data_IF_877315178684
#
_entry.id   IF_877315178684
#
_cell.length_a   1.000
_cell.length_b   1.000
_cell.length_c   1.000
_cell.angle_alpha   90.00
_cell.angle_beta   90.00
_cell.angle_gamma   90.00
#
_symmetry.space_group_name_H-M   'P 1'
#
loop_
_entity.id
_entity.type
_entity.pdbx_description
1 polymer ?
#
# COMPACT_ATOMS: atom_id res chain seq x y z
N UNK A 1 -70.53 21.58 16.27
CA UNK A 1 -68.94 22.25 15.90
C UNK A 1 -68.00 21.34 15.11
N UNK A 2 -67.84 22.12 14.32
CA UNK A 2 -66.72 21.78 13.71
C UNK A 2 -66.47 20.88 12.52
N UNK A 3 -66.29 20.00 11.24
CA UNK A 3 -65.23 20.15 10.82
C UNK A 3 -65.32 19.35 9.53
N UNK A 4 -64.44 19.61 8.18
CA UNK A 4 -64.96 19.55 6.80
C UNK A 4 -64.29 18.31 6.25
N UNK A 5 -64.93 17.54 5.81
CA UNK A 5 -64.53 16.68 4.10
C UNK A 5 -64.54 17.62 3.40
N UNK A 6 -63.28 17.17 2.28
CA UNK A 6 -63.34 17.55 0.97
C UNK A 6 -64.09 16.64 -0.07
N UNK A 7 -64.54 16.47 -1.00
CA UNK A 7 -65.68 16.28 -2.03
C UNK A 7 -64.54 16.10 -3.42
N UNK A 8 -64.54 14.68 -4.09
CA UNK A 8 -64.42 14.41 -5.51
C UNK A 8 -64.38 15.37 -6.73
N UNK A 9 -63.53 15.71 -7.30
CA UNK A 9 -63.87 15.69 -8.93
C UNK A 9 -64.52 17.10 -9.59
N UNK A 10 -64.24 17.06 -10.56
CA UNK A 10 -64.07 16.48 -12.13
C UNK A 10 -63.01 16.84 -12.98
N UNK A 11 -62.83 15.98 -14.44
CA UNK A 11 -61.77 15.59 -15.28
C UNK A 11 -62.27 17.40 -16.39
N UNK A 12 -61.06 17.42 -16.39
CA UNK A 12 -61.80 18.40 -18.06
C UNK A 12 -60.57 18.09 -19.14
N UNK A 13 -60.80 18.08 -20.12
CA UNK A 13 -59.88 17.10 -21.29
C UNK A 13 -59.16 18.42 -22.49
N UNK A 14 -58.27 18.08 -22.78
CA UNK A 14 -57.43 18.71 -24.41
C UNK A 14 -56.26 18.91 -24.08
N UNK A 15 -55.77 18.33 -25.31
CA UNK A 15 -53.86 18.55 -25.33
C UNK A 15 -53.30 17.73 -26.27
N UNK A 16 -53.10 17.48 -27.32
CA UNK A 16 -52.88 16.55 -28.11
C UNK A 16 -51.09 17.27 -28.31
N UNK A 17 -50.55 15.95 -28.02
CA UNK A 17 -49.02 15.83 -28.51
C UNK A 17 -48.58 16.13 -29.68
N UNK A 18 -48.37 16.69 -30.48
CA UNK A 18 -47.38 16.87 -32.40
C UNK A 18 -46.47 15.38 -32.47
N UNK A 19 -46.63 14.71 -33.19
CA UNK A 19 -45.54 13.50 -33.23
C UNK A 19 -44.67 14.36 -34.21
N UNK A 20 -43.53 14.57 -33.93
CA UNK A 20 -42.14 14.91 -34.73
C UNK A 20 -42.04 14.00 -35.89
N UNK A 21 -42.40 14.64 -37.42
CA UNK A 21 -42.23 14.49 -38.77
C UNK A 21 -40.96 13.50 -38.41
N UNK A 22 -40.29 12.30 -39.37
CA UNK A 22 -38.95 12.27 -39.35
C UNK A 22 -38.38 13.10 -40.88
N UNK A 23 -37.30 13.96 -40.15
CA UNK A 23 -35.84 14.68 -41.08
C UNK A 23 -35.70 13.64 -42.21
N UNK A 24 -35.81 13.73 -43.31
CA UNK A 24 -34.92 13.00 -44.21
C UNK A 24 -33.44 13.34 -44.26
N UNK A 25 -32.80 12.18 -44.47
CA UNK A 25 -31.80 12.89 -44.93
C UNK A 25 -30.77 13.54 -46.72
N UNK A 26 -30.53 14.33 -46.34
CA UNK A 26 -29.90 15.13 -47.59
C UNK A 26 -28.95 14.00 -48.01
N UNK A 27 -28.51 14.04 -49.64
CA UNK A 27 -27.49 13.29 -50.11
C UNK A 27 -26.20 13.69 -50.15
N UNK A 28 -24.57 12.86 -49.92
CA UNK A 28 -23.54 13.26 -49.93
C UNK A 28 -22.72 14.18 -50.67
N UNK A 29 -22.67 15.72 -50.95
CA UNK A 29 -21.58 16.52 -51.38
C UNK A 29 -20.24 16.38 -50.63
N UNK A 30 -19.51 15.74 -51.81
CA UNK A 30 -18.28 16.26 -52.13
C UNK A 30 -17.15 15.55 -50.73
N UNK A 31 -15.99 14.68 -50.96
CA UNK A 31 -15.40 14.37 -49.94
C UNK A 31 -13.87 15.60 -49.63
N UNK A 32 -14.12 15.70 -48.70
CA UNK A 32 -13.32 16.37 -47.74
C UNK A 32 -12.50 15.53 -46.98
N UNK A 33 -10.95 16.43 -47.45
CA UNK A 33 -9.75 15.58 -46.62
C UNK A 33 -9.76 15.15 -45.17
N UNK A 34 -9.66 13.72 -44.78
CA UNK A 34 -9.45 13.15 -43.33
C UNK A 34 -8.70 14.34 -42.44
N UNK A 35 -9.52 14.62 -41.40
CA UNK A 35 -8.77 15.16 -40.22
C UNK A 35 -7.83 13.95 -39.64
N UNK A 36 -6.82 14.07 -38.87
CA UNK A 36 -5.94 13.41 -38.23
C UNK A 36 -6.75 13.14 -36.34
N UNK A 37 -7.22 11.88 -36.78
CA UNK A 37 -7.99 11.21 -35.24
C UNK A 37 -6.99 11.26 -34.33
N UNK A 38 -7.14 12.22 -32.91
CA UNK A 38 -5.66 12.53 -32.29
C UNK A 38 -5.01 13.28 -32.42
N UNK A 39 -5.27 14.30 -32.19
CA UNK A 39 -4.79 16.18 -32.40
C UNK A 39 -4.59 16.72 -31.19
N UNK A 40 -3.59 17.07 -30.60
CA UNK A 40 -3.24 17.45 -29.11
C UNK A 40 -3.08 18.96 -29.40
N UNK A 41 -3.49 19.52 -28.35
CA UNK A 41 -3.14 21.03 -28.25
C UNK A 41 -2.52 20.85 -26.99
N UNK A 42 -1.60 22.25 -26.98
CA UNK A 42 -1.14 22.43 -25.72
C UNK A 42 -0.94 23.88 -26.00
N UNK A 43 -1.12 24.72 -24.41
CA UNK A 43 -1.37 26.48 -24.39
C UNK A 43 -2.12 26.29 -23.31
N UNK A 44 -3.08 27.69 -23.02
CA UNK A 44 -3.95 28.24 -22.31
C UNK A 44 -5.55 27.67 -22.81
N UNK A 45 -5.58 26.75 -21.80
CA UNK A 45 -7.48 26.78 -21.85
C UNK A 45 -8.25 27.34 -22.94
N UNK A 46 -8.61 28.26 -22.42
CA UNK A 46 -9.32 29.32 -23.04
C UNK A 46 -9.23 30.35 -24.13
N UNK A 47 -7.52 30.10 -24.53
CA UNK A 47 -7.25 30.28 -25.94
C UNK A 47 -7.52 29.00 -27.15
N UNK A 48 -6.87 27.66 -26.33
CA UNK A 48 -7.22 27.08 -27.08
C UNK A 48 -8.49 26.56 -27.46
N UNK A 49 -9.68 26.66 -26.49
CA UNK A 49 -11.01 26.17 -27.01
C UNK A 49 -11.49 27.24 -27.48
N UNK A 50 -11.19 28.27 -27.93
CA UNK A 50 -11.66 29.20 -28.83
C UNK A 50 -10.96 29.12 -30.00
N UNK A 51 -9.88 28.73 -30.19
CA UNK A 51 -9.48 29.16 -31.66
C UNK A 51 -9.48 27.52 -32.26
N UNK A 52 -9.38 26.54 -31.70
CA UNK A 52 -9.31 25.34 -32.11
C UNK A 52 -10.53 24.10 -32.36
N UNK A 53 -11.46 24.34 -31.75
CA UNK A 53 -12.28 23.59 -31.11
C UNK A 53 -13.70 24.50 -31.85
N UNK A 54 -14.56 23.99 -32.09
CA UNK A 54 -15.46 24.27 -32.86
C UNK A 54 -16.43 24.01 -31.81
N UNK A 55 -17.60 25.46 -31.74
CA UNK A 55 -18.95 25.38 -30.86
C UNK A 55 -19.41 24.10 -31.17
N UNK A 56 -20.33 23.53 -29.89
CA UNK A 56 -21.02 22.40 -29.71
C UNK A 56 -20.46 21.09 -30.08
N UNK A 57 -19.16 21.07 -30.20
CA UNK A 57 -18.17 19.88 -30.41
C UNK A 57 -17.48 19.17 -29.31
N UNK A 58 -17.84 19.16 -28.10
CA UNK A 58 -17.70 19.25 -26.89
C UNK A 58 -18.99 18.51 -26.28
N UNK A 59 -19.08 16.85 -25.89
CA UNK A 59 -20.00 16.08 -25.38
C UNK A 59 -19.38 15.96 -23.86
N UNK A 60 -18.55 16.10 -23.37
CA UNK A 60 -18.17 15.83 -21.94
C UNK A 60 -16.23 17.04 -21.97
N UNK A 61 -16.81 17.39 -20.59
CA UNK A 61 -15.52 18.19 -20.02
C UNK A 61 -15.37 17.59 -18.71
N UNK A 62 -13.92 16.99 -18.42
CA UNK A 62 -13.72 16.33 -17.53
C UNK A 62 -13.07 17.35 -16.89
N UNK A 63 -13.79 18.07 -16.29
CA UNK A 63 -12.68 19.35 -15.03
C UNK A 63 -12.33 18.38 -13.22
N UNK A 64 -11.20 17.81 -13.61
CA UNK A 64 -10.74 17.48 -12.25
C UNK A 64 -11.04 18.30 -11.03
N UNK A 65 -11.87 17.65 -9.98
CA UNK A 65 -11.97 18.96 -8.78
C UNK A 65 -11.20 18.71 -7.65
N UNK A 66 -10.65 19.67 -7.41
CA UNK A 66 -9.64 20.08 -6.21
C UNK A 66 -10.04 19.74 -5.42
N UNK A 67 -9.86 18.39 -4.94
CA UNK A 67 -10.14 18.03 -3.88
C UNK A 67 -8.83 17.16 -2.74
N UNK A 68 -8.16 18.14 -1.79
CA UNK A 68 -8.59 17.97 -0.51
C UNK A 68 -7.55 19.16 0.27
N UNK A 69 -8.37 20.36 0.67
CA UNK A 69 -7.44 21.47 0.82
C UNK A 69 -6.85 20.68 2.73
N UNK A 70 -5.96 20.35 2.95
CA UNK A 70 -5.54 21.19 4.23
C UNK A 70 -4.71 22.59 4.03
N UNK A 71 -5.49 23.11 3.91
CA UNK A 71 -5.63 24.85 3.94
C UNK A 71 -4.85 25.27 5.37
N UNK A 72 -3.75 25.66 5.28
CA UNK A 72 -2.97 26.81 6.22
C UNK A 72 -3.77 28.28 5.84
N UNK A 73 -4.55 28.61 6.41
CA UNK A 73 -5.52 30.04 6.22
C UNK A 73 -3.85 30.94 6.71
N UNK A 74 -2.95 31.32 5.84
CA UNK A 74 -2.12 32.40 6.24
C UNK A 74 -2.20 33.28 5.20
N UNK A 75 -3.18 34.19 4.63
CA UNK A 75 -3.41 35.00 3.82
C UNK A 75 -3.69 36.26 4.66
N UNK A 76 -2.91 36.60 5.46
CA UNK A 76 -3.29 38.11 5.62
C UNK A 76 -2.11 39.50 6.01
N UNK A 77 -1.93 40.28 4.66
CA UNK A 77 -1.26 41.10 4.57
C UNK A 77 -0.02 40.79 3.05
N UNK A 78 -0.87 40.92 2.45
CA UNK A 78 -0.10 41.67 1.08
C UNK A 78 0.42 43.04 1.27
N UNK A 79 1.71 43.09 1.10
CA UNK A 79 2.60 44.26 0.60
C UNK A 79 2.04 45.14 -1.17
N UNK A 80 1.77 46.07 -0.76
CA UNK A 80 1.61 46.72 -1.69
C UNK A 80 2.24 46.77 -3.49
N UNK A 81 2.93 45.98 -3.32
CA UNK A 81 3.99 46.16 -4.78
C UNK A 81 4.19 44.97 -5.54
N UNK A 82 3.27 43.72 -5.84
CA UNK A 82 2.91 42.65 -6.10
C UNK A 82 4.34 41.94 -6.43
N UNK A 83 5.51 42.23 -5.50
CA UNK A 83 6.82 41.05 -5.56
C UNK A 83 6.12 39.76 -4.81
N UNK A 84 5.85 38.61 -5.37
CA UNK A 84 6.04 37.55 -4.69
C UNK A 84 7.33 37.36 -3.92
N UNK A 85 6.82 36.55 -3.38
CA UNK A 85 8.31 36.39 -2.43
C UNK A 85 8.98 35.59 -2.88
N UNK A 86 10.35 35.90 -3.36
CA UNK A 86 11.29 35.07 -3.77
C UNK A 86 12.09 34.40 -2.96
N UNK A 87 11.10 33.59 -2.29
CA UNK A 87 11.55 32.35 -0.88
C UNK A 87 11.22 31.12 -1.85
N UNK A 88 10.01 31.15 -2.34
CA UNK A 88 9.43 30.01 -3.16
C UNK A 88 10.25 29.23 -4.25
N UNK A 89 10.29 30.45 -4.98
CA UNK A 89 10.69 29.96 -6.11
C UNK A 89 12.54 29.67 -6.70
N UNK A 90 12.98 30.15 -6.36
CA UNK A 90 14.58 29.68 -5.84
C UNK A 90 15.13 28.53 -6.18
N UNK A 91 14.08 27.65 -5.37
CA UNK A 91 14.61 26.42 -4.93
C UNK A 91 14.84 25.10 -5.80
N UNK A 92 14.45 25.60 -7.20
CA UNK A 92 14.26 24.30 -8.36
C UNK A 92 15.07 23.77 -9.30
N UNK A 93 16.74 25.24 -8.91
CA UNK A 93 17.58 25.08 -10.21
C UNK A 93 19.14 24.92 -9.71
N UNK A 94 19.75 24.59 -7.84
CA UNK A 94 20.36 24.58 -7.46
C UNK A 94 21.04 23.02 -7.57
N UNK A 95 22.09 23.06 -8.04
CA UNK A 95 23.38 21.64 -8.13
C UNK A 95 23.39 20.76 -7.00
N UNK A 96 22.91 19.74 -6.89
CA UNK A 96 22.32 18.98 -6.05
C UNK A 96 23.40 18.24 -5.04
N UNK A 97 24.78 18.81 -5.09
CA UNK A 97 25.37 17.70 -4.83
C UNK A 97 25.50 17.83 -2.97
N UNK A 98 25.20 18.93 -2.21
CA UNK A 98 25.24 19.08 -0.42
C UNK A 98 24.15 19.37 -0.07
N UNK A 99 22.73 19.34 -0.84
CA UNK A 99 21.53 19.51 0.24
C UNK A 99 20.40 18.59 0.63
N UNK A 100 20.07 18.05 1.74
CA UNK A 100 19.90 17.91 2.17
C UNK A 100 18.48 18.01 1.62
N UNK A 101 16.81 16.87 1.83
CA UNK A 101 15.90 17.10 1.70
C UNK A 101 15.28 17.18 2.71
N UNK A 102 14.67 18.12 3.43
CA UNK A 102 13.64 18.38 4.39
C UNK A 102 12.44 17.67 4.83
N UNK A 103 11.63 17.16 3.70
CA UNK A 103 10.94 15.79 4.01
C UNK A 103 11.62 14.69 4.92
N UNK A 104 12.75 14.63 4.10
CA UNK A 104 13.65 12.96 4.66
C UNK A 104 13.79 13.37 6.42
N UNK A 105 14.25 14.47 6.93
CA UNK A 105 14.43 14.70 8.23
C UNK A 105 12.81 14.40 8.99
N UNK A 106 11.64 15.19 8.23
CA UNK A 106 10.69 14.67 9.21
C UNK A 106 9.90 13.00 9.11
N UNK A 107 10.40 12.67 7.78
CA UNK A 107 10.08 10.89 8.01
C UNK A 107 10.77 10.44 8.48
N UNK A 108 12.60 10.74 9.10
CA UNK A 108 13.04 9.97 9.92
C UNK A 108 12.82 10.23 11.32
N UNK A 109 12.42 11.51 11.55
CA UNK A 109 11.92 12.03 13.04
C UNK A 109 10.41 11.61 13.39
N UNK A 110 9.85 11.47 12.70
CA UNK A 110 8.43 10.65 13.03
C UNK A 110 8.67 8.90 12.81
N UNK A 111 9.12 8.34 12.13
CA UNK A 111 9.58 7.31 12.12
C UNK A 111 10.76 6.91 13.55
N UNK A 112 10.76 7.67 14.31
CA UNK A 112 11.25 7.10 15.29
C UNK A 112 10.17 7.50 16.32
N UNK A 113 9.47 8.15 16.48
CA UNK A 113 8.42 8.49 17.04
C UNK A 113 9.04 9.34 17.74
N UNK A 114 9.44 10.40 17.50
CA UNK A 114 10.06 11.93 17.99
C UNK A 114 9.09 13.44 17.81
N UNK A 115 9.14 14.04 18.70
CA UNK A 115 8.12 15.43 18.62
C UNK A 115 9.48 15.94 17.90
N UNK A 116 9.29 17.32 17.22
CA UNK A 116 10.62 18.32 17.21
C UNK A 116 11.19 18.89 18.33
N UNK A 117 10.78 18.56 19.36
CA UNK A 117 11.25 19.30 20.70
C UNK A 117 12.25 18.16 20.98
N UNK A 118 11.55 17.01 21.00
CA UNK A 118 12.91 15.75 21.46
C UNK A 118 13.85 15.67 20.90
N UNK A 119 13.66 15.56 18.84
CA UNK A 119 15.08 16.03 17.97
C UNK A 119 15.55 17.39 18.25
N UNK A 120 14.92 18.19 18.86
CA UNK A 120 15.85 19.32 19.00
C UNK A 120 17.08 19.06 20.05
N UNK A 121 16.45 18.55 21.52
CA UNK A 121 17.05 18.25 23.06
C UNK A 121 18.24 16.96 22.31
N UNK A 122 17.86 16.34 21.15
CA UNK A 122 18.92 15.32 21.32
C UNK A 122 19.94 16.27 20.48
N UNK A 123 20.21 16.72 19.95
CA UNK A 123 20.80 17.28 18.63
C UNK A 123 21.49 18.49 19.25
N UNK A 124 20.64 18.98 20.40
CA UNK A 124 21.52 20.51 20.95
C UNK A 124 20.99 21.56 20.06
N UNK A 125 19.51 21.29 19.39
CA UNK A 125 18.93 22.49 18.80
C UNK A 125 17.44 22.98 19.42
N UNK A 126 17.10 24.27 19.16
CA UNK A 126 15.63 24.50 19.76
C UNK A 126 15.05 24.11 18.65
N UNK A 127 13.31 23.43 19.37
CA UNK A 127 12.59 23.00 18.40
C UNK A 127 12.04 23.99 17.18
N UNK A 128 12.09 25.11 17.04
CA UNK A 128 11.98 25.90 16.02
C UNK A 128 12.99 26.33 15.23
N UNK A 129 14.14 25.79 15.33
CA UNK A 129 14.96 25.79 14.80
C UNK A 129 14.98 24.45 13.63
N UNK A 130 14.94 23.29 14.24
CA UNK A 130 14.20 21.89 13.59
C UNK A 130 12.93 22.44 13.00
N UNK A 131 12.04 23.06 13.67
CA UNK A 131 10.51 23.25 12.44
C UNK A 131 11.18 23.98 11.18
N UNK A 132 11.94 25.14 11.52
CA UNK A 132 12.44 26.08 9.96
C UNK A 132 13.66 24.97 9.11
N UNK A 133 14.09 23.71 9.77
CA UNK A 133 14.83 22.76 8.99
C UNK A 133 13.77 22.52 8.09
N UNK A 134 12.87 21.58 8.45
CA UNK A 134 11.81 20.93 8.29
C UNK A 134 11.36 21.38 7.20
N UNK A 135 11.16 22.94 7.44
CA UNK A 135 10.43 23.65 6.65
C UNK A 135 10.91 24.16 5.26
N UNK A 136 12.32 24.31 5.56
CA UNK A 136 13.20 23.90 4.11
C UNK A 136 13.81 25.74 4.38
N UNK A 137 13.33 26.28 5.57
CA UNK A 137 13.36 27.63 5.77
C UNK A 137 15.20 28.05 6.25
N UNK A 138 15.71 27.21 6.63
CA UNK A 138 16.61 27.50 7.33
C UNK A 138 17.81 25.98 7.12
N UNK A 139 18.48 26.08 6.50
CA UNK A 139 19.29 24.64 6.05
C UNK A 139 20.36 24.30 7.11
N UNK A 140 20.53 22.68 7.01
CA UNK A 140 21.10 21.95 8.20
C UNK A 140 22.63 22.27 7.68
N UNK A 141 23.46 22.84 8.55
CA UNK A 141 24.76 22.82 8.37
C UNK A 141 25.56 21.59 7.96
N UNK A 142 26.22 21.38 6.87
CA UNK A 142 26.86 20.07 7.11
C UNK A 142 27.21 19.63 7.60
N UNK A 143 28.41 19.60 9.08
CA UNK A 143 28.93 19.48 9.79
C UNK A 143 28.01 18.89 11.39
N UNK A 144 26.98 19.32 11.06
CA UNK A 144 25.98 18.47 11.73
C UNK A 144 24.87 17.83 11.11
N UNK A 145 25.30 17.18 10.43
CA UNK A 145 24.31 16.29 9.71
C UNK A 145 25.16 15.08 10.37
N UNK A 146 26.06 14.43 10.88
CA UNK A 146 26.13 13.21 10.81
C UNK A 146 26.17 13.00 12.70
N UNK A 147 25.74 14.33 13.27
CA UNK A 147 25.22 14.23 14.67
C UNK A 147 23.60 13.90 14.33
N UNK A 148 22.67 14.75 13.49
CA UNK A 148 20.94 14.34 12.57
C UNK A 148 21.11 12.92 12.63
N UNK A 149 21.98 12.76 11.49
CA UNK A 149 22.05 11.23 11.21
C UNK A 149 21.85 10.11 12.07
N UNK A 150 23.52 10.19 13.17
CA UNK A 150 22.99 9.36 14.19
C UNK A 150 22.15 9.29 15.38
N UNK A 151 21.66 10.45 15.66
CA UNK A 151 20.71 10.49 16.43
C UNK A 151 19.20 9.63 16.26
N UNK A 152 19.24 9.89 14.58
CA UNK A 152 17.55 9.41 13.81
C UNK A 152 17.74 8.07 13.09
N UNK A 153 19.14 7.53 13.76
CA UNK A 153 19.44 5.84 13.24
C UNK A 153 19.54 5.75 11.54
N UNK A 154 19.79 7.14 11.06
CA UNK A 154 19.98 6.82 9.28
C UNK A 154 22.04 7.06 9.27
N UNK A 155 22.23 6.70 8.37
CA UNK A 155 23.04 7.10 7.44
C UNK A 155 22.54 8.93 6.78
N UNK A 156 24.25 9.56 6.76
CA UNK A 156 23.89 10.87 6.13
C UNK A 156 23.68 11.03 4.66
N UNK A 157 23.89 10.12 4.25
CA UNK A 157 23.20 9.76 2.37
C UNK A 157 21.40 9.49 2.40
N UNK A 158 20.89 9.14 3.59
CA UNK A 158 19.56 8.90 3.67
C UNK A 158 18.66 10.22 3.45
N UNK A 159 19.39 11.56 4.06
CA UNK A 159 19.07 12.76 3.79
C UNK A 159 18.83 13.38 2.41
N UNK A 160 19.73 12.83 1.62
CA UNK A 160 19.64 13.53 0.25
C UNK A 160 19.36 12.26 -0.72
N UNK A 161 18.55 11.24 -0.13
CA UNK A 161 17.37 10.59 -1.04
C UNK A 161 16.36 11.84 -1.50
N UNK A 162 15.99 11.15 -2.59
CA UNK A 162 14.34 11.95 -2.73
C UNK A 162 13.51 11.07 -2.08
N UNK A 163 12.70 11.95 -1.40
CA UNK A 163 11.17 11.34 -0.52
C UNK A 163 10.50 10.13 -1.51
N UNK A 164 10.30 9.07 -0.77
CA UNK A 164 9.95 8.06 -1.28
C UNK A 164 8.62 8.31 -1.87
N UNK A 165 8.18 8.36 -3.21
CA UNK A 165 6.93 8.47 -3.64
C UNK A 165 6.01 6.92 -3.16
N UNK A 166 4.92 6.64 -2.30
CA UNK A 166 4.02 5.51 -2.28
C UNK A 166 3.40 5.32 -3.64
N UNK A 167 3.32 5.37 -5.12
CA UNK A 167 2.31 5.18 -5.95
C UNK A 167 1.06 3.97 -5.52
N UNK A 168 1.34 2.80 -4.90
CA UNK A 168 0.51 2.24 -4.74
C UNK A 168 1.11 1.96 -2.75
N UNK A 169 -0.24 1.77 -2.20
CA UNK A 169 -0.11 1.46 -0.95
C UNK A 169 -1.15 0.98 -0.59
N UNK A 170 -1.04 -0.14 0.03
CA UNK A 170 -2.28 -1.36 0.75
C UNK A 170 -2.03 -1.68 1.83
N UNK A 171 -2.93 -1.42 2.95
CA UNK A 171 -2.39 -2.45 4.38
C UNK A 171 -3.72 -3.41 4.60
N UNK A 172 -3.39 -4.13 4.95
CA UNK A 172 -4.81 -4.43 6.01
C UNK A 172 -5.78 -3.46 6.74
N UNK A 173 -6.62 -2.53 6.24
CA UNK A 173 -7.06 -1.84 7.31
C UNK A 173 -8.41 -2.40 7.49
N UNK A 174 -8.63 -3.18 8.85
CA UNK A 174 -9.37 -2.85 9.43
C UNK A 174 -9.27 -1.86 10.15
N UNK A 175 -10.02 -1.11 9.94
CA UNK A 175 -10.58 0.48 9.90
C UNK A 175 -11.37 0.18 11.49
N UNK A 176 -11.64 -1.12 11.83
CA UNK A 176 -12.69 -1.00 13.12
C UNK A 176 -11.71 -1.18 14.29
N UNK A 177 -10.30 -2.16 14.05
CA UNK A 177 -9.08 -2.03 15.24
C UNK A 177 -8.51 -0.86 15.27
N UNK A 178 -8.25 -0.07 14.11
CA UNK A 178 -7.24 0.95 14.75
C UNK A 178 -7.84 2.23 15.43
N UNK A 179 -9.11 2.69 15.63
CA UNK A 179 -9.93 3.69 16.06
C UNK A 179 -9.68 4.04 17.47
N UNK A 180 -8.63 3.02 18.01
CA UNK A 180 -8.27 3.49 19.38
C UNK A 180 -6.51 3.89 19.65
N UNK A 181 -5.86 3.74 18.32
CA UNK A 181 -4.49 3.81 18.28
C UNK A 181 -4.16 5.09 18.47
N UNK A 182 -3.26 5.92 19.34
CA UNK A 182 -2.75 7.40 18.90
C UNK A 182 -2.43 7.62 17.54
N UNK A 183 -3.45 8.84 16.76
CA UNK A 183 -2.58 8.94 15.46
C UNK A 183 -0.93 8.85 15.14
N UNK A 184 -0.36 9.59 16.22
CA UNK A 184 0.83 9.88 16.47
C UNK A 184 2.07 8.63 15.94
N UNK A 185 1.53 7.45 17.17
CA UNK A 185 2.02 6.12 16.15
C UNK A 185 1.52 5.35 14.75
N UNK A 186 0.04 5.78 14.65
CA UNK A 186 0.48 5.29 13.28
C UNK A 186 0.92 6.25 12.25
N UNK A 187 0.98 7.25 12.18
CA UNK A 187 2.27 8.13 11.11
C UNK A 187 3.76 7.86 11.56
N UNK A 188 3.56 7.05 12.54
CA UNK A 188 5.38 7.20 12.73
C UNK A 188 5.26 4.97 12.35
N UNK A 189 4.29 4.03 12.22
CA UNK A 189 4.36 2.86 11.38
C UNK A 189 4.59 3.74 9.82
N UNK A 190 3.86 4.29 9.47
CA UNK A 190 3.88 4.70 7.92
C UNK A 190 4.84 5.70 7.69
N UNK A 191 5.90 6.12 8.06
CA UNK A 191 6.98 6.77 8.27
C UNK A 191 8.44 5.60 8.03
N UNK A 192 8.28 3.88 9.04
CA UNK A 192 9.17 2.84 9.28
C UNK A 192 9.11 2.46 7.96
N UNK A 193 7.54 2.42 7.51
CA UNK A 193 7.48 2.20 6.40
C UNK A 193 8.39 2.81 4.94
N UNK A 194 8.10 4.09 5.25
CA UNK A 194 9.02 4.96 4.10
C UNK A 194 10.55 4.68 3.99
N UNK A 195 10.76 4.62 5.28
CA UNK A 195 12.10 4.69 6.03
C UNK A 195 12.56 2.86 5.25
N UNK A 196 11.72 2.16 5.36
CA UNK A 196 12.41 0.68 5.15
C UNK A 196 12.26 0.54 3.21
N UNK A 197 11.18 1.47 3.18
CA UNK A 197 11.81 1.51 1.09
C UNK A 197 12.73 2.02 0.67
N UNK A 198 13.31 3.29 1.15
CA UNK A 198 14.65 3.47 1.16
C UNK A 198 15.57 2.91 1.37
N UNK A 199 15.69 2.00 2.63
CA UNK A 199 16.89 0.74 3.26
C UNK A 199 16.82 -0.21 1.77
N UNK A 200 15.26 -0.80 1.25
CA UNK A 200 15.34 -2.03 0.08
C UNK A 200 16.22 -0.96 -1.06
N UNK A 201 15.56 -0.57 -1.26
CA UNK A 201 15.84 0.47 -2.48
C UNK A 201 17.10 0.44 -2.43
N UNK A 202 17.81 1.52 -1.54
CA UNK A 202 19.77 1.28 -1.31
C UNK A 202 20.17 0.03 -1.53
N UNK A 203 19.88 -1.35 -1.09
CA UNK A 203 20.49 -2.36 -1.19
C UNK A 203 20.38 -2.50 -2.06
N UNK A 204 19.05 -2.93 -3.10
CA UNK A 204 18.70 -3.22 -4.38
C UNK A 204 19.69 -2.61 -5.43
N UNK A 205 20.29 -1.21 -5.01
CA UNK A 205 20.67 -0.28 -6.21
C UNK A 205 21.49 -0.86 -6.52
N UNK A 206 22.06 -0.95 -7.62
CA UNK A 206 22.50 -1.94 -8.74
C UNK A 206 23.03 -3.59 -8.87
N UNK A 207 22.27 -4.33 -8.15
CA UNK A 207 21.96 -5.17 -8.99
C UNK A 207 21.30 -5.30 -9.52
N UNK A 208 21.25 -6.67 -10.82
CA UNK A 208 20.48 -6.99 -11.36
C UNK A 208 19.84 -8.20 -10.83
N UNK A 209 18.63 -8.18 -10.43
CA UNK A 209 18.38 -9.24 -10.17
C UNK A 209 17.16 -10.03 -10.80
N UNK A 210 17.47 -11.45 -11.17
CA UNK A 210 17.34 -12.40 -12.34
C UNK A 210 15.81 -13.46 -11.62
N UNK A 211 14.72 -11.74 -11.26
CA UNK A 211 13.16 -12.13 -10.68
C UNK A 211 12.36 -12.34 -11.98
N UNK A 212 11.32 -13.51 -12.05
CA UNK A 212 10.38 -13.01 -12.66
C UNK A 212 9.80 -12.12 -12.17
N UNK A 213 8.82 -11.65 -13.20
CA UNK A 213 8.08 -10.03 -13.70
C UNK A 213 6.71 -10.60 -13.07
N UNK A 214 6.47 -11.29 -11.48
CA UNK A 214 5.23 -11.80 -11.23
C UNK A 214 4.08 -10.76 -11.17
N UNK A 215 3.96 -9.62 -10.50
CA UNK A 215 3.17 -8.81 -9.88
C UNK A 215 2.68 -7.87 -11.18
N UNK A 216 2.64 -7.95 -12.08
CA UNK A 216 1.72 -7.74 -12.99
C UNK A 216 0.55 -7.25 -13.13
N UNK A 217 0.25 -6.25 -12.71
CA UNK A 217 -1.88 -6.08 -12.06
C UNK A 217 -2.63 -6.80 -13.03
N UNK A 218 -4.00 -7.39 -12.36
CA UNK A 218 -4.62 -7.66 -13.17
C UNK A 218 -5.83 -7.07 -13.22
N UNK A 219 -6.13 -6.22 -14.36
CA UNK A 219 -7.52 -4.95 -14.28
C UNK A 219 -8.28 -6.39 -14.18
N UNK A 220 -9.27 -6.25 -12.77
CA UNK A 220 -10.96 -7.04 -12.99
C UNK A 220 -11.84 -6.26 -14.27
N UNK A 221 -12.16 -7.38 -14.62
CA UNK A 221 -12.97 -6.87 -15.85
C UNK A 221 -14.54 -6.90 -15.12
N UNK A 222 -15.81 -6.52 -15.69
CA UNK A 222 -16.85 -6.31 -14.64
C UNK A 222 -17.25 -7.59 -14.21
N UNK A 223 -16.98 -9.06 -14.78
CA UNK A 223 -17.20 -10.59 -14.26
C UNK A 223 -16.17 -11.31 -14.02
N UNK A 224 -14.91 -10.48 -13.76
CA UNK A 224 -14.03 -11.41 -12.93
C UNK A 224 -14.01 -11.73 -11.26
N UNK A 225 -14.11 -12.47 -11.22
CA UNK A 225 -14.05 -12.63 -9.34
C UNK A 225 -12.71 -12.29 -9.03
N UNK A 226 -12.00 -12.31 -7.28
CA UNK A 226 -11.44 -12.52 -7.01
C UNK A 226 -10.49 -13.79 -6.50
N UNK A 227 -11.16 -14.66 -6.30
CA UNK A 227 -11.01 -15.87 -7.22
C UNK A 227 -10.54 -16.31 -8.24
N UNK A 228 -11.31 -15.98 -9.49
CA UNK A 228 -11.00 -16.04 -10.68
C UNK A 228 -9.21 -15.30 -10.88
N UNK A 229 -8.79 -14.18 -10.45
CA UNK A 229 -8.07 -13.81 -10.03
C UNK A 229 -6.61 -14.39 -9.94
N UNK A 230 -7.19 -14.74 -8.51
CA UNK A 230 -6.13 -15.68 -7.62
C UNK A 230 -5.82 -17.24 -8.14
N UNK A 231 -6.65 -17.89 -9.16
CA UNK A 231 -6.54 -19.10 -10.08
C UNK A 231 -5.56 -18.52 -11.29
N UNK A 232 -5.46 -17.07 -12.03
CA UNK A 232 -4.79 -17.08 -12.87
C UNK A 232 -3.63 -16.40 -12.29
N UNK A 233 -3.38 -16.06 -11.51
CA UNK A 233 -2.16 -15.62 -10.37
C UNK A 233 -1.48 -16.45 -10.63
N UNK A 234 -1.75 -17.56 -9.79
CA UNK A 234 -1.71 -18.94 -9.78
C UNK A 234 -1.14 -20.03 -10.83
N UNK A 235 -1.39 -19.99 -12.03
CA UNK A 235 -1.33 -21.22 -12.89
C UNK A 235 -0.11 -19.71 -13.94
N UNK A 236 0.49 -17.99 -13.58
CA UNK A 236 1.00 -17.64 -14.03
C UNK A 236 2.15 -17.49 -13.60
N UNK A 237 2.60 -17.78 -11.65
CA UNK A 237 3.38 -18.45 -11.09
C UNK A 237 3.39 -19.46 -11.12
N UNK A 238 3.51 -20.65 -12.05
CA UNK A 238 4.06 -22.06 -11.89
C UNK A 238 3.55 -22.64 -10.76
N UNK A 239 2.25 -22.45 -10.06
CA UNK A 239 1.80 -24.10 -9.22
C UNK A 239 1.03 -24.83 -9.80
N UNK A 240 1.34 -25.86 -9.13
CA UNK A 240 1.17 -27.25 -9.15
C UNK A 240 -0.41 -27.21 -8.19
N UNK A 241 -0.94 -28.05 -8.62
CA UNK A 241 -2.44 -28.48 -7.61
C UNK A 241 -2.25 -28.91 -6.05
N UNK A 242 -2.70 -27.86 -5.23
CA UNK A 242 -2.76 -28.12 -3.64
C UNK A 242 -1.81 -27.41 -3.22
N UNK A 243 -1.58 -27.49 -1.89
CA UNK A 243 -1.02 -25.86 -0.77
C UNK A 243 0.18 -25.68 -1.11
N UNK A 244 0.34 -24.46 -0.95
CA UNK A 244 1.86 -23.47 -1.02
C UNK A 244 2.78 -24.06 -0.26
N UNK A 245 4.14 -24.83 -0.02
CA UNK A 245 4.64 -25.07 1.09
C UNK A 245 5.47 -23.48 1.57
N UNK A 246 5.97 -23.05 0.62
CA UNK A 246 7.12 -21.88 1.08
C UNK A 246 6.40 -20.89 0.06
N UNK A 247 5.25 -20.13 0.76
CA UNK A 247 4.91 -18.87 0.43
C UNK A 247 6.08 -17.19 0.12
N UNK A 248 6.61 -17.40 0.97
CA UNK A 248 7.35 -16.12 1.00
C UNK A 248 8.66 -16.44 -0.09
N UNK A 249 9.08 -17.42 -0.02
CA UNK A 249 10.25 -17.97 -1.26
C UNK A 249 9.56 -17.75 -2.40
N UNK A 250 8.05 -18.18 -2.67
CA UNK A 250 7.40 -18.41 -3.71
C UNK A 250 7.35 -16.97 -4.37
N UNK A 251 6.78 -15.86 -3.72
CA UNK A 251 6.76 -14.38 -3.67
C UNK A 251 8.18 -13.80 -4.04
N UNK A 252 8.97 -14.22 -3.71
CA UNK A 252 10.39 -13.50 -4.08
C UNK A 252 11.01 -14.23 -5.50
N UNK A 253 10.95 -15.34 -5.05
CA UNK A 253 11.27 -15.74 -6.83
C UNK A 253 10.14 -15.13 -8.07
N UNK A 254 8.81 -14.28 -7.65
CA UNK A 254 8.27 -14.09 -8.56
C UNK A 254 8.37 -12.14 -8.62
N UNK A 255 9.30 -11.89 -8.01
CA UNK A 255 9.95 -10.40 -8.16
C UNK A 255 9.41 -9.71 -6.70
N UNK A 256 8.61 -10.36 -6.01
CA UNK A 256 8.28 -9.39 -4.57
C UNK A 256 9.35 -9.50 -3.48
N UNK A 257 9.60 -8.69 -2.96
CA UNK A 257 10.24 -8.89 -1.23
C UNK A 257 9.45 -8.79 -0.08
N UNK A 258 9.44 -10.13 0.75
CA UNK A 258 8.91 -10.09 2.05
C UNK A 258 9.86 -9.91 3.10
N UNK A 259 9.49 -8.72 4.21
CA UNK A 259 10.12 -8.18 5.04
C UNK A 259 9.06 -8.87 6.09
N UNK A 260 10.28 -10.00 7.45
CA UNK A 260 9.91 -9.67 8.25
C UNK A 260 9.97 -8.73 9.67
N UNK A 261 8.86 -7.76 10.19
CA UNK A 261 9.50 -6.65 11.04
C UNK A 261 8.55 -6.80 12.55
N UNK A 262 9.11 -6.19 13.60
CA UNK A 262 8.40 -5.94 14.68
C UNK A 262 7.47 -4.59 14.33
N UNK A 263 6.24 -4.87 14.48
CA UNK A 263 5.19 -3.08 14.69
C UNK A 263 5.37 -2.67 15.98
N UNK A 264 4.97 -1.44 16.46
CA UNK A 264 4.83 -0.88 17.47
C UNK A 264 3.73 -0.93 18.19
N UNK A 265 2.28 -1.26 17.30
CA UNK A 265 1.47 -2.04 17.31
C UNK A 265 0.88 -3.27 17.13
N UNK A 266 -0.02 -4.38 18.36
CA UNK A 266 -0.17 -5.48 18.34
C UNK A 266 -1.47 -5.91 17.15
N UNK A 267 -1.99 -4.45 16.39
CA UNK A 267 -2.65 -4.31 15.59
C UNK A 267 -2.43 -4.22 14.59
N UNK A 268 -1.16 -4.19 14.17
CA UNK A 268 -0.76 -3.96 12.59
C UNK A 268 0.07 -5.29 12.10
N UNK A 269 -1.10 -6.05 11.45
CA UNK A 269 -0.48 -7.17 10.85
C UNK A 269 0.29 -7.65 9.46
N UNK A 270 -0.23 -6.52 9.10
CA UNK A 270 1.22 -6.20 7.33
C UNK A 270 0.79 -5.67 6.61
N UNK A 271 1.51 -5.46 5.35
CA UNK A 271 1.18 -4.07 4.69
C UNK A 271 2.04 -4.29 3.10
N UNK A 272 1.56 -3.61 2.16
CA UNK A 272 1.97 -3.44 0.83
C UNK A 272 2.20 -2.20 0.53
N UNK A 273 3.37 -1.99 -0.04
CA UNK A 273 3.78 -1.13 -0.84
C UNK A 273 4.65 -1.44 -2.05
N UNK A 274 4.25 -0.41 -3.81
CA UNK A 274 5.23 -0.63 -4.68
C UNK A 274 5.09 0.84 -5.28
N UNK A 275 6.54 0.90 -5.64
CA UNK A 275 7.23 1.90 -6.17
C UNK A 275 7.78 1.89 -7.67
N UNK A 276 7.39 1.56 -8.79
CA UNK A 276 8.16 1.17 -9.95
C UNK A 276 8.84 2.45 -10.36
N UNK A 277 9.93 1.90 -10.61
CA UNK A 277 10.13 0.56 -11.76
C UNK A 277 10.63 -0.67 -10.47
N UNK A 278 10.87 -0.12 -8.57
CA UNK A 278 11.47 -0.74 -7.97
C UNK A 278 10.66 -2.12 -7.76
N UNK A 279 11.01 -2.92 -6.29
CA UNK A 279 10.13 -4.18 -6.55
C UNK A 279 9.25 -3.90 -5.38
N UNK A 280 7.91 -4.78 -5.71
CA UNK A 280 6.50 -4.45 -4.53
C UNK A 280 7.10 -5.36 -3.59
N UNK A 281 7.18 -4.75 -2.39
CA UNK A 281 7.63 -5.06 -0.86
C UNK A 281 6.42 -5.33 -0.05
N UNK A 282 6.21 -6.83 0.38
CA UNK A 282 5.43 -7.25 1.58
C UNK A 282 5.80 -7.01 2.99
N UNK A 283 5.58 -6.08 3.80
CA UNK A 283 5.46 -6.40 5.27
C UNK A 283 4.76 -6.85 6.19
N UNK A 284 5.39 -8.17 7.14
CA UNK A 284 4.61 -8.89 8.23
C UNK A 284 5.01 -8.89 9.43
N UNK A 285 4.47 -9.15 9.87
CA UNK A 285 4.69 -8.53 11.39
C UNK A 285 5.17 -9.65 12.14
N UNK A 286 6.59 -10.10 11.87
CA UNK A 286 6.85 -11.73 13.25
C UNK A 286 6.62 -11.87 13.78
N UNK A 287 5.80 -11.65 15.03
CA UNK A 287 5.41 -12.04 15.97
C UNK A 287 4.23 -12.54 15.54
N UNK A 288 3.66 -12.94 14.50
CA UNK A 288 2.41 -14.15 13.73
C UNK A 288 3.00 -15.16 13.56
N UNK A 289 2.06 -15.87 14.30
CA UNK A 289 1.98 -17.11 14.01
C UNK A 289 2.28 -17.31 12.31
N UNK A 290 2.87 -18.58 12.27
CA UNK A 290 3.07 -19.08 10.56
C UNK A 290 1.86 -18.95 9.83
N UNK A 291 0.71 -19.81 10.36
CA UNK A 291 -0.53 -19.75 9.22
C UNK A 291 -0.94 -18.18 9.06
N UNK A 292 -0.91 -17.13 10.21
CA UNK A 292 -1.66 -16.02 10.10
C UNK A 292 -0.27 -15.49 9.46
N UNK A 293 0.73 -15.31 9.53
CA UNK A 293 2.11 -14.72 8.07
C UNK A 293 1.41 -15.08 6.95
N UNK A 294 1.09 -16.23 6.42
CA UNK A 294 1.06 -16.52 5.43
C UNK A 294 -0.48 -16.01 4.71
N UNK A 295 -1.48 -16.26 5.87
CA UNK A 295 -2.77 -15.08 5.20
C UNK A 295 -2.24 -13.90 4.75
N UNK A 296 -1.63 -13.49 5.67
CA UNK A 296 -1.46 -11.89 5.67
C UNK A 296 -0.69 -11.63 4.40
N UNK A 297 0.46 -12.57 3.84
CA UNK A 297 1.43 -12.28 2.64
C UNK A 297 0.02 -12.55 1.50
N UNK A 298 -0.72 -13.75 1.36
CA UNK A 298 -1.71 -13.77 0.34
C UNK A 298 -2.32 -12.50 -0.09
N UNK A 299 -2.86 -11.91 1.50
CA UNK A 299 -4.07 -10.97 1.30
C UNK A 299 -3.39 -9.81 0.72
N UNK A 300 -2.05 -9.03 0.86
CA UNK A 300 -1.34 -8.07 0.83
C UNK A 300 -0.94 -8.91 -1.09
N UNK A 301 -0.70 -10.24 -1.27
CA UNK A 301 -0.26 -10.28 -2.44
C UNK A 301 -1.74 -9.58 -3.73
N UNK A 302 -2.98 -9.92 -3.28
CA UNK A 302 -4.51 -10.00 -3.55
C UNK A 302 -4.43 -8.48 -3.60
N UNK A 303 -3.89 -7.54 -3.00
CA UNK A 303 -3.75 -6.23 -3.43
C UNK A 303 -2.76 -5.48 -4.09
N UNK A 304 -1.72 -5.96 -4.07
CA UNK A 304 -1.06 -5.73 -5.06
C UNK A 304 -1.21 -6.21 -7.22
N UNK A 305 -1.66 -7.14 -6.48
CA UNK A 305 -1.84 -7.90 -8.08
C UNK A 305 -3.70 -7.06 -8.65
N UNK A 306 -4.79 -7.15 -7.51
CA UNK A 306 -6.18 -6.44 -8.21
C UNK A 306 -6.34 -4.68 -8.02
N UNK A 307 -5.57 -4.14 -7.00
CA UNK A 307 -6.20 -2.95 -6.84
C UNK A 307 -4.38 -1.72 -6.84
N UNK A 308 -4.18 -2.24 -8.12
CA UNK A 308 -2.87 -1.33 -7.97
C UNK A 308 -2.87 -0.16 -8.66
N UNK A 309 -4.35 0.22 -9.40
CA UNK A 309 -4.74 1.44 -9.90
C UNK A 309 -5.45 1.94 -9.19
N UNK A 310 -6.51 2.04 -7.82
CA UNK A 310 -6.94 2.75 -6.94
C UNK A 310 -8.18 2.30 -6.52
N UNK A 311 -8.27 0.96 -6.43
CA UNK A 311 -9.79 0.87 -6.01
C UNK A 311 -9.45 0.32 -4.82
N UNK A 312 -9.69 1.51 -3.90
CA UNK A 312 -9.53 1.37 -2.10
C UNK A 312 -10.90 1.73 -1.42
N UNK A 313 -11.34 0.82 -1.18
CA UNK A 313 -12.85 0.91 -0.98
C UNK A 313 -12.93 -0.46 0.00
N UNK A 314 -13.84 -0.83 0.99
CA UNK A 314 -15.00 -1.56 1.69
C UNK A 314 -14.51 -3.28 1.08
N UNK A 315 -14.98 -2.81 -0.60
CA UNK A 315 -15.21 -4.27 -1.36
C UNK A 315 -13.44 -4.99 -1.60
N UNK A 316 -12.74 -4.05 -1.50
CA UNK A 316 -11.02 -4.27 -1.64
C UNK A 316 -10.80 -5.50 -0.47
N UNK A 317 -10.49 -4.67 0.64
CA UNK A 317 -10.63 -5.77 1.87
C UNK A 317 -11.24 -7.14 1.22
N UNK A 318 -12.58 -7.77 1.08
CA UNK A 318 -13.10 -8.59 1.02
C UNK A 318 -12.89 -9.16 -0.33
N UNK A 319 -12.56 -9.02 -1.30
CA UNK A 319 -12.07 -9.25 -2.56
C UNK A 319 -10.45 -9.63 -2.39
N UNK A 320 -9.24 -9.06 -0.93
CA UNK A 320 -8.23 -9.49 -0.76
C UNK A 320 -8.58 -10.61 -0.43
N UNK A 321 -9.63 -10.44 0.78
CA UNK A 321 -9.67 -11.92 1.64
C UNK A 321 -9.95 -13.21 1.07
N UNK A 322 -11.34 -13.20 -0.62
CA UNK A 322 -11.43 -13.69 -1.18
C UNK A 322 -10.17 -14.53 -2.06
N UNK A 323 -8.99 -13.67 -2.57
CA UNK A 323 -8.11 -13.82 -3.06
C UNK A 323 -7.27 -14.55 -2.46
N UNK A 324 -7.41 -14.16 -1.18
CA UNK A 324 -6.34 -15.08 -0.15
C UNK A 324 -7.15 -16.31 0.16
N UNK A 325 -8.20 -16.70 0.38
CA UNK A 325 -8.64 -17.86 0.29
C UNK A 325 -8.55 -18.74 -1.29
N UNK A 326 -9.08 -18.28 -1.92
CA UNK A 326 -8.75 -19.17 -3.14
C UNK A 326 -7.34 -19.44 -3.27
N UNK A 327 -6.42 -18.33 -3.09
CA UNK A 327 -5.37 -18.28 -3.67
C UNK A 327 -4.31 -19.56 -2.83
N UNK A 328 -4.65 -19.55 -1.34
CA UNK A 328 -3.82 -20.03 -0.42
C UNK A 328 -4.42 -22.22 -0.37
N UNK A 329 -5.94 -21.92 -0.83
CA UNK A 329 -6.67 -22.75 -0.67
C UNK A 329 -7.64 -23.29 -2.01
N UNK A 330 -7.25 -23.40 -3.36
CA UNK A 330 -8.14 -23.56 -4.37
C UNK A 330 -9.01 -24.50 -4.32
N UNK A 331 -10.64 -24.11 -4.80
CA UNK A 331 -11.34 -24.81 -4.82
C UNK A 331 -11.44 -26.05 -5.15
N UNK A 332 -11.23 -26.05 -6.34
CA UNK A 332 -10.63 -27.94 -7.15
C UNK A 332 -9.86 -28.48 -6.21
N UNK A 333 -9.43 -28.06 -5.05
CA UNK A 333 -7.75 -28.49 -4.99
C UNK A 333 -8.49 -29.01 -3.45
N UNK A 334 -9.20 -27.88 -2.74
CA UNK A 334 -9.39 -28.28 -1.63
C UNK A 334 -11.43 -29.12 -0.74
N UNK A 335 -11.75 -28.69 -1.81
CA UNK A 335 -12.93 -29.29 -1.85
C UNK A 335 -13.26 -30.12 -1.50
N UNK A 336 -12.77 -31.21 -2.44
CA UNK A 336 -12.35 -32.63 -2.18
C UNK A 336 -11.75 -33.98 -0.80
N UNK A 337 -11.00 -32.65 -0.25
CA UNK A 337 -10.51 -33.06 1.25
C UNK A 337 -11.36 -32.70 2.40
N UNK A 338 -12.17 -31.61 2.13
CA UNK A 338 -13.93 -31.31 2.85
C UNK A 338 -14.85 -32.01 2.62
N UNK A 339 -14.92 -33.28 2.80
CA UNK A 339 -16.14 -34.17 3.14
C UNK A 339 -16.20 -34.58 4.16
N UNK A 340 -17.85 -34.77 4.10
CA UNK A 340 -18.57 -35.29 5.39
C UNK A 340 -18.28 -35.91 6.08
N UNK A 341 -18.02 -36.14 7.36
CA UNK A 341 -18.14 -35.03 8.57
C UNK A 341 -17.31 -34.66 8.50
N UNK A 342 -17.29 -32.59 8.35
CA UNK A 342 -16.66 -31.90 9.01
C UNK A 342 -16.17 -31.56 10.49
N UNK A 343 -15.24 -32.02 11.19
CA UNK A 343 -14.85 -32.30 12.51
C UNK A 343 -13.70 -31.21 12.86
N UNK A 344 -13.32 -30.65 14.36
CA UNK A 344 -12.10 -30.00 14.28
C UNK A 344 -10.82 -30.94 14.25
N UNK A 345 -10.89 -32.22 14.91
CA UNK A 345 -10.27 -33.00 14.44
C UNK A 345 -9.39 -33.05 12.75
N UNK A 346 -10.39 -32.88 11.99
CA UNK A 346 -10.05 -33.15 10.73
C UNK A 346 -9.77 -31.87 10.09
N UNK A 347 -10.43 -30.56 10.67
CA UNK A 347 -9.76 -29.32 10.31
C UNK A 347 -8.09 -29.19 10.63
N UNK A 348 -8.44 -29.88 12.02
CA UNK A 348 -6.52 -29.83 12.57
C UNK A 348 -5.57 -30.51 11.72
N UNK A 349 -6.12 -31.85 10.92
CA UNK A 349 -5.31 -32.35 10.23
C UNK A 349 -4.82 -31.59 8.66
N UNK A 350 -6.13 -31.02 8.15
CA UNK A 350 -5.89 -29.70 7.20
C UNK A 350 -4.90 -29.15 6.91
N UNK A 351 -5.11 -28.60 8.50
CA UNK A 351 -3.99 -27.31 9.12
C UNK A 351 -2.70 -27.41 9.02
N UNK A 352 -2.26 -29.07 8.66
CA UNK A 352 -0.82 -29.41 8.40
C UNK A 352 -0.76 -29.50 7.58
N UNK A 353 -1.46 -29.41 6.26
CA UNK A 353 -1.25 -29.95 4.80
C UNK A 353 -0.95 -28.35 4.21
N UNK A 354 -2.43 -28.18 4.49
CA UNK A 354 -2.76 -26.58 3.85
C UNK A 354 -1.77 -25.23 4.17
N UNK A 355 -1.49 -25.36 5.75
CA UNK A 355 -0.47 -24.38 6.82
C UNK A 355 -1.70 -23.10 6.24
N UNK A 356 -2.70 -23.25 6.83
CA UNK A 356 -3.41 -22.07 7.66
C UNK A 356 -3.69 -22.65 8.61
N UNK A 357 -5.27 -21.20 9.55
CA UNK A 357 -5.48 -21.47 10.44
C UNK A 357 -7.09 -22.66 10.35
N UNK A 358 -7.61 -23.35 11.07
CA UNK A 358 -8.15 -23.89 11.67
C UNK A 358 -9.49 -23.24 11.72
N UNK A 359 -9.23 -21.65 11.77
CA UNK A 359 -10.58 -20.70 11.16
C UNK A 359 -10.91 -20.53 9.74
N UNK A 360 -9.58 -20.40 9.07
CA UNK A 360 -9.67 -20.20 7.98
C UNK A 360 -10.26 -21.46 6.83
N UNK A 361 -10.17 -22.90 7.74
CA UNK A 361 -10.70 -23.65 6.82
C UNK A 361 -11.78 -24.22 7.28
N UNK A 362 -12.41 -23.99 8.10
CA UNK A 362 -13.96 -23.79 8.83
C UNK A 362 -14.22 -22.92 7.88
N UNK A 363 -14.42 -21.33 7.88
CA UNK A 363 -14.60 -20.53 6.87
C UNK A 363 -14.50 -20.52 5.10
N UNK A 364 -13.46 -21.32 4.92
CA UNK A 364 -13.37 -22.24 3.55
C UNK A 364 -14.58 -23.17 3.15
N UNK A 365 -14.62 -23.97 4.07
CA UNK A 365 -16.13 -24.96 4.07
C UNK A 365 -16.97 -24.37 3.94
N UNK A 366 -17.09 -23.23 4.90
CA UNK A 366 -18.88 -22.57 4.63
C UNK A 366 -18.92 -21.84 3.46
N UNK A 367 -17.65 -21.27 2.79
CA UNK A 367 -17.72 -20.41 1.80
C UNK A 367 -18.05 -21.51 0.52
N UNK A 368 -17.57 -22.55 0.50
CA UNK A 368 -17.57 -23.72 -0.68
C UNK A 368 -19.13 -24.07 -0.22
N UNK A 369 -19.78 -24.01 0.38
CA UNK A 369 -21.14 -24.63 0.52
C UNK A 369 -20.96 -25.94 1.25
N UNK A 370 -20.12 -26.65 1.70
CA UNK A 370 -19.39 -27.61 2.37
C UNK A 370 -20.11 -27.93 3.49
N UNK A 371 -20.29 -26.92 4.67
CA UNK A 371 -21.27 -26.52 5.70
C UNK A 371 -22.02 -25.67 5.63
N UNK A 372 -23.17 -26.04 6.70
CA UNK A 372 -24.19 -24.33 6.82
C UNK A 372 -23.41 -23.51 7.72
N UNK A 373 -24.31 -22.29 7.76
CA UNK A 373 -23.90 -21.19 8.49
C UNK A 373 -24.01 -21.43 9.71
N UNK A 374 -24.81 -22.24 10.40
CA UNK A 374 -25.43 -23.12 11.51
C UNK A 374 -23.96 -23.89 12.11
N UNK A 375 -23.65 -24.96 11.37
CA UNK A 375 -22.58 -25.61 10.96
C UNK A 375 -21.42 -24.76 11.77
N UNK A 376 -21.11 -23.85 10.82
CA UNK A 376 -19.76 -22.81 10.91
C UNK A 376 -19.97 -22.09 12.72
N UNK A 377 -21.31 -21.56 12.66
CA UNK A 377 -21.45 -20.62 13.64
C UNK A 377 -21.20 -21.89 15.04
N UNK A 378 -21.85 -23.35 14.80
CA UNK A 378 -21.59 -23.65 16.21
C UNK A 378 -19.93 -24.20 16.05
N UNK A 379 -18.93 -24.30 14.86
CA UNK A 379 -17.69 -24.40 15.62
C UNK A 379 -17.22 -23.01 15.71
N UNK A 380 -17.38 -22.45 15.12
CA UNK A 380 -16.89 -21.30 15.77
C UNK A 380 -17.11 -20.96 17.32
N UNK A 381 -17.86 -21.25 17.57
CA UNK A 381 -18.18 -21.55 19.18
C UNK A 381 -17.78 -22.18 20.11
N UNK A 382 -16.82 -23.70 19.77
CA UNK A 382 -16.08 -24.30 19.61
C UNK A 382 -14.26 -24.32 20.11
N UNK A 383 -14.20 -23.29 19.15
CA UNK A 383 -13.05 -22.78 18.48
C UNK A 383 -12.79 -21.94 19.80
N UNK A 384 -13.63 -21.20 20.01
CA UNK A 384 -13.70 -20.19 21.06
C UNK A 384 -13.61 -20.57 22.49
N UNK A 385 -14.09 -21.68 22.84
CA UNK A 385 -14.60 -22.20 24.17
C UNK A 385 -13.17 -22.80 24.32
N UNK A 386 -12.55 -23.34 22.94
CA UNK A 386 -11.35 -24.25 23.30
C UNK A 386 -10.06 -23.34 23.42
N UNK A 387 -10.22 -22.21 23.50
CA UNK A 387 -9.39 -20.81 23.23
C UNK A 387 -8.47 -20.46 21.92
N UNK A 388 -8.54 -21.36 20.79
CA UNK A 388 -8.47 -21.70 20.01
C UNK A 388 -8.46 -19.98 18.76
N UNK A 389 -9.19 -18.84 19.37
CA UNK A 389 -8.85 -17.70 18.78
C UNK A 389 -7.57 -17.29 18.72
N UNK A 390 -6.53 -17.24 19.59
CA UNK A 390 -5.58 -16.61 19.44
C UNK A 390 -4.40 -18.15 19.46
N UNK A 391 -4.71 -19.55 20.08
CA UNK A 391 -3.72 -20.21 20.10
C UNK A 391 -4.22 -21.80 19.32
N UNK A 392 -3.99 -21.64 18.45
CA UNK A 392 -4.33 -23.22 17.66
C UNK A 392 -3.73 -24.61 17.87
N UNK A 393 -4.21 -26.11 18.05
CA UNK A 393 -3.48 -26.80 18.44
C UNK A 393 -2.01 -27.50 17.96
N UNK A 394 -2.60 -26.69 16.51
CA UNK A 394 -1.21 -27.14 15.59
C UNK A 394 -0.43 -26.23 15.19
N UNK A 395 1.02 -25.84 14.98
CA UNK A 395 1.78 -24.81 14.59
C UNK A 395 2.25 -25.22 13.41
N UNK A 396 1.70 -23.73 12.24
CA UNK A 396 2.66 -23.89 11.47
C UNK A 396 3.70 -23.29 11.29
N UNK A 397 4.81 -23.54 10.90
CA UNK A 397 6.11 -22.99 10.61
C UNK A 397 6.19 -21.79 10.11
N UNK A 398 6.85 -20.55 10.96
CA UNK A 398 6.85 -19.09 10.49
C UNK A 398 7.69 -19.32 9.20
N UNK A 399 7.03 -17.98 8.42
CA UNK A 399 7.37 -18.06 7.05
C UNK A 399 9.16 -17.38 6.68
N UNK A 400 10.14 -17.48 6.21
CA UNK A 400 11.18 -17.30 6.10
C UNK A 400 11.96 -16.66 5.45
N UNK A 401 11.61 -15.81 5.02
CA UNK A 401 12.16 -14.54 3.67
C UNK A 401 13.60 -14.96 3.55
N UNK A 402 14.41 -14.91 2.11
CA UNK A 402 15.61 -14.93 2.13
C UNK A 402 15.97 -13.67 1.08
N UNK A 403 15.68 -13.22 0.25
CA UNK A 403 16.11 -12.28 -0.76
C UNK A 403 16.79 -11.44 -0.39
N UNK A 404 16.66 -10.51 1.17
CA UNK A 404 16.95 -9.83 1.34
C UNK A 404 18.83 -10.37 2.23
N UNK A 405 18.55 -11.58 3.07
CA UNK A 405 20.03 -12.10 3.68
C UNK A 405 20.55 -12.31 2.39
N UNK A 406 19.90 -12.98 1.55
CA UNK A 406 20.87 -13.39 0.07
C UNK A 406 21.70 -12.01 -0.66
N UNK A 407 20.82 -10.57 -0.59
CA UNK A 407 21.40 -9.62 -1.13
C UNK A 407 22.60 -9.05 -0.42
N UNK A 408 22.27 -9.25 1.41
CA UNK A 408 23.14 -8.86 2.00
C UNK A 408 24.69 -9.80 2.02
N UNK A 409 24.35 -11.22 1.60
CA UNK A 409 25.13 -11.67 1.30
C UNK A 409 26.41 -11.83 0.69
N UNK A 410 25.46 -11.58 -0.93
CA UNK A 410 25.92 -10.88 -1.89
C UNK A 410 26.93 -9.51 -2.10
N UNK A 411 26.68 -8.47 -1.25
CA UNK A 411 27.37 -7.42 -1.00
C UNK A 411 28.85 -7.83 -0.03
N UNK A 412 28.73 -8.51 0.98
CA UNK A 412 29.78 -8.90 1.63
C UNK A 412 30.79 -10.17 1.13
N UNK A 413 30.46 -11.07 0.30
CA UNK A 413 31.05 -12.01 -0.23
C UNK A 413 31.72 -11.71 -1.39
N UNK A 414 30.42 -11.24 -2.41
CA UNK A 414 30.92 -10.81 -3.83
C UNK A 414 31.62 -9.60 -4.03
N UNK A 415 30.92 -8.30 -3.58
CA UNK A 415 31.72 -7.18 -3.47
C UNK A 415 31.94 -6.88 -2.03
N UNK A 416 32.41 -7.33 -1.83
CA UNK A 416 33.50 -7.15 -0.27
C UNK A 416 33.50 -6.20 0.31
N UNK A 417 31.88 -5.77 0.44
CA UNK A 417 31.53 -4.31 1.56
C UNK A 417 32.03 -5.18 3.00
N UNK A 418 32.53 -4.24 4.40
CA UNK A 418 31.79 -4.50 5.23
C UNK A 418 30.31 -4.33 5.96
N UNK A 419 30.11 -4.91 6.79
CA UNK A 419 28.41 -4.57 7.34
C UNK A 419 28.33 -3.73 7.06
N UNK A 420 29.37 -2.09 7.96
CA UNK A 420 28.44 -0.78 7.52
C UNK A 420 28.63 -0.31 6.59
N UNK A 421 29.24 -0.65 5.48
CA UNK A 421 29.39 0.02 3.83
C UNK A 421 27.84 -0.53 3.90
N UNK A 422 27.85 -2.04 4.02
CA UNK A 422 26.22 -2.49 3.52
C UNK A 422 25.26 -1.61 3.89
N UNK A 423 25.44 -1.65 5.66
CA UNK A 423 23.55 -0.50 6.05
C UNK A 423 23.85 1.34 5.63
N UNK A 424 25.07 1.94 5.66
CA UNK A 424 25.18 2.94 4.47
C UNK A 424 25.04 2.82 3.08
N UNK A 425 24.65 1.63 2.53
CA UNK A 425 24.53 1.78 1.33
C UNK A 425 22.56 1.39 1.38
N UNK A 426 22.36 0.51 2.38
CA UNK A 426 21.10 0.54 2.82
C UNK A 426 20.66 2.11 3.36
N UNK A 427 21.30 3.17 2.97
CA UNK A 427 20.85 4.28 4.03
C UNK A 427 20.37 4.42 5.74
N UNK A 428 21.38 3.32 6.43
CA UNK A 428 20.92 3.11 7.57
C UNK A 428 22.24 2.88 8.21
N UNK A 429 22.15 3.49 9.52
CA UNK A 429 23.42 3.33 10.67
C UNK A 429 23.54 1.81 10.75
N UNK A 430 24.49 1.42 11.20
CA UNK A 430 24.93 0.31 11.93
C UNK A 430 24.19 -0.45 12.57
N UNK A 431 23.81 0.00 13.64
CA UNK A 431 22.89 -0.71 14.75
C UNK A 431 21.58 -0.88 14.45
N UNK A 432 20.83 0.47 13.29
CA UNK A 432 19.47 0.73 12.95
C UNK A 432 20.00 -0.66 11.92
N UNK A 433 20.05 -0.80 10.99
CA UNK A 433 20.44 -2.12 10.18
C UNK A 433 20.94 -3.69 10.60
N UNK A 434 21.39 -3.81 11.27
CA UNK A 434 21.13 -4.59 12.14
C UNK A 434 20.27 -5.60 12.98
N UNK A 435 19.45 -3.86 13.59
CA UNK A 435 17.96 -4.58 14.18
C UNK A 435 17.23 -4.78 13.58
N UNK A 436 17.01 -4.31 12.12
CA UNK A 436 16.03 -4.43 11.14
C UNK A 436 16.26 -5.42 10.62
N UNK A 437 17.44 -6.36 9.66
CA UNK A 437 17.70 -7.03 8.86
C UNK A 437 18.42 -8.36 9.84
N UNK A 438 18.95 -8.00 11.03
CA UNK A 438 19.74 -9.02 11.36
C UNK A 438 20.17 -9.03 12.94
N UNK A 439 18.35 -9.44 13.05
CA UNK A 439 18.31 -9.34 14.94
C UNK A 439 18.77 -9.86 15.58
N UNK A 440 19.55 -10.93 14.98
CA UNK A 440 20.33 -11.89 16.13
C UNK A 440 21.99 -11.27 16.21
N UNK A 441 22.41 -10.23 15.24
CA UNK A 441 23.50 -10.02 15.28
C UNK A 441 23.44 -8.17 15.54
N UNK A 442 22.59 -7.89 16.37
CA UNK A 442 22.49 -6.66 16.75
C UNK A 442 23.94 -6.47 17.97
N UNK A 443 24.41 -5.62 17.76
CA UNK A 443 25.27 -5.14 18.73
C UNK A 443 24.93 -4.72 19.98
N UNK A 444 24.75 -5.72 21.18
CA UNK A 444 24.84 -4.96 22.34
C UNK A 444 24.55 -4.01 22.72
N UNK A 445 23.08 -3.45 23.03
CA UNK A 445 23.20 -1.82 23.30
C UNK A 445 23.91 -1.75 25.00
N UNK A 446 25.10 -1.34 24.85
CA UNK A 446 25.94 -0.62 25.84
C UNK A 446 24.70 0.36 26.48
N UNK A 447 23.98 0.30 27.11
CA UNK A 447 23.30 0.89 27.95
C UNK A 447 24.51 1.70 29.19
N UNK A 448 24.61 2.87 28.87
CA UNK A 448 25.81 3.56 29.83
C UNK A 448 25.08 4.01 31.04
N UNK A 449 25.69 3.39 31.69
CA UNK A 449 25.45 4.07 33.13
C UNK A 449 25.35 5.46 33.28
#
# INVERSE_FOLDING_TARGET
>A
MSSRKPKKRPRAAGGSEPARTPRQRPAPAGARPAEPQNLLYYGDNLEVMRRYIKDDSIDLIYLDPPFNSSRDYNVIFAEQDGSRSKARQRNRNRPMTDSIYPEMVIIAREGCDLTQGELGDLIGYTQTRISKIENGLRPLPPEHLPGLAKALGQAPAFFSTRPPQRVMETGCYHRRSLRTAPIRKLKAIDRQVDILQVRIEGLLHGLKLDVFSGFEPIEPDETTSAEDIARQLRRRWGLASGPILQLSELVERCGGVVVLMEFATPKDDGRSFHNPPGLPVIVVNRSKPGDRQRWIIAHEVGHLIMHAYGSAGHDAEREADRFAAEFLMPEEDIKPELYHPITLERLTALKHRWRVSIQALARRAKDLGVISESRFGWMMSEISSRGWRTREPVSVEQERPTLIDAVIRHHRENRKLTLAEVAGAAKADLSSFCAMFLPGQSPMRVLGA
#
